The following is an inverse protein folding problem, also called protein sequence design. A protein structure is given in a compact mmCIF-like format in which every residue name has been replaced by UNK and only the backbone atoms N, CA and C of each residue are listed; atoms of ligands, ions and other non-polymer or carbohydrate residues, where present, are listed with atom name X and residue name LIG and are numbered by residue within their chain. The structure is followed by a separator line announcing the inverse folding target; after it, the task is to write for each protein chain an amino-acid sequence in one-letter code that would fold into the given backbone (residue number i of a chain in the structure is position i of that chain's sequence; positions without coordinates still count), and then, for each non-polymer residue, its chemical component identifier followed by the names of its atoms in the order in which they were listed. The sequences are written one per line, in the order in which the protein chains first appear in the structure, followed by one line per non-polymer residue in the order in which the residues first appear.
data_IF_093918719686
#
_entry.id   IF_093918719686
#
_cell.length_a   1.000
_cell.length_b   1.000
_cell.length_c   1.000
_cell.angle_alpha   90.00
_cell.angle_beta   90.00
_cell.angle_gamma   90.00
#
_symmetry.space_group_name_H-M   'P 1'
#
loop_
_entity.id
_entity.type
_entity.pdbx_description
1 polymer ?
#
# COMPACT_ATOMS: atom_id res chain seq x y z
N UNK A 1 8.07 -0.22 -20.26
CA UNK A 1 8.55 -0.21 -19.70
C UNK A 1 8.43 -1.40 -18.22
N UNK A 2 9.75 -2.20 -18.74
CA UNK A 2 9.60 -3.41 -17.61
C UNK A 2 9.72 -2.75 -16.13
N UNK A 3 9.26 -3.82 -14.95
CA UNK A 3 9.21 -3.69 -13.95
C UNK A 3 11.00 -2.97 -13.28
N UNK A 4 11.90 -3.33 -13.56
CA UNK A 4 13.46 -3.18 -13.48
C UNK A 4 13.49 -1.44 -13.45
N UNK A 5 12.93 -1.39 -15.07
CA UNK A 5 13.05 0.37 -15.23
C UNK A 5 11.98 1.21 -14.99
N UNK A 6 11.17 0.68 -14.02
CA UNK A 6 10.11 1.61 -12.99
C UNK A 6 10.83 1.91 -12.03
N UNK A 7 11.22 0.74 -11.47
CA UNK A 7 12.26 1.16 -10.14
C UNK A 7 13.48 1.95 -10.26
N UNK A 8 14.37 1.38 -11.63
CA UNK A 8 14.79 2.85 -11.72
C UNK A 8 14.96 4.39 -11.78
N UNK A 9 13.41 4.39 -12.45
CA UNK A 9 13.04 5.46 -12.40
C UNK A 9 12.40 6.16 -10.98
N UNK A 10 11.49 5.49 -10.33
CA UNK A 10 11.24 5.44 -9.08
C UNK A 10 12.13 6.17 -8.16
N UNK A 11 13.87 5.43 -8.13
CA UNK A 11 14.82 5.97 -7.50
C UNK A 11 15.42 7.16 -7.76
N UNK A 12 14.35 7.84 -9.05
CA UNK A 12 15.12 9.04 -9.36
C UNK A 12 14.49 9.75 -9.08
N UNK A 13 13.36 9.48 -8.53
CA UNK A 13 12.07 10.92 -7.97
C UNK A 13 11.78 10.62 -6.55
N UNK A 14 11.85 9.79 -5.92
CA UNK A 14 11.85 9.42 -4.50
C UNK A 14 12.73 10.10 -3.71
N UNK A 15 12.13 10.14 -2.35
CA UNK A 15 12.93 10.86 -1.42
C UNK A 15 14.06 10.11 -0.45
N UNK A 16 14.90 10.55 0.31
CA UNK A 16 16.08 9.72 0.96
C UNK A 16 15.76 8.80 1.21
N UNK A 17 14.77 8.19 1.83
CA UNK A 17 14.29 7.36 3.04
C UNK A 17 14.20 6.46 2.64
N UNK A 18 13.32 5.89 1.57
CA UNK A 18 12.85 5.03 0.78
C UNK A 18 13.93 4.46 -0.29
N UNK A 19 14.18 3.23 -0.32
CA UNK A 19 15.21 3.22 -1.60
C UNK A 19 14.48 2.09 -2.66
N UNK A 20 13.30 2.35 -3.07
CA UNK A 20 12.92 1.94 -4.24
C UNK A 20 13.33 0.15 -4.20
N UNK A 21 12.70 -0.47 -3.21
CA UNK A 21 13.96 -1.93 -3.16
C UNK A 21 12.27 -2.53 -4.50
N UNK A 22 13.45 -3.66 -5.17
CA UNK A 22 12.32 -5.14 -6.21
C UNK A 22 11.05 -5.26 -5.29
N UNK A 23 11.46 -6.29 -3.93
CA UNK A 23 11.00 -6.33 -2.95
C UNK A 23 10.75 -5.60 -1.58
N UNK A 24 9.74 -4.89 -1.22
CA UNK A 24 9.90 -4.00 -0.30
C UNK A 24 9.26 -4.73 0.75
N UNK A 25 10.12 -5.34 1.59
CA UNK A 25 10.09 -5.88 2.93
C UNK A 25 10.32 -5.62 4.04
N UNK A 26 10.78 -4.08 4.10
CA UNK A 26 10.81 -3.62 5.07
C UNK A 26 12.59 -3.33 5.49
N UNK A 27 13.61 -3.93 5.05
CA UNK A 27 14.91 -4.40 5.52
C UNK A 27 15.84 -3.17 5.58
N UNK A 28 15.41 -2.27 4.12
CA UNK A 28 16.91 -1.69 3.79
C UNK A 28 16.60 -0.39 4.05
N UNK A 29 15.23 0.27 4.74
CA UNK A 29 15.20 1.57 5.52
C UNK A 29 14.25 1.17 6.70
N UNK A 30 14.96 0.15 7.42
CA UNK A 30 14.76 -0.17 8.81
C UNK A 30 15.44 0.94 9.85
N UNK A 31 14.81 1.54 10.64
CA UNK A 31 15.34 2.92 11.43
C UNK A 31 15.89 3.71 11.17
N UNK A 32 15.17 4.18 9.47
CA UNK A 32 15.31 5.54 8.97
C UNK A 32 14.08 5.79 9.75
N UNK A 33 14.85 7.20 10.42
CA UNK A 33 13.23 8.18 10.74
C UNK A 33 13.09 9.55 10.11
N UNK A 34 12.31 9.91 9.38
CA UNK A 34 11.00 9.52 8.91
C UNK A 34 10.67 8.05 8.06
N UNK A 35 11.65 7.45 8.09
CA UNK A 35 11.55 6.35 6.55
C UNK A 35 10.08 5.86 6.85
N UNK A 36 9.73 4.80 5.38
CA UNK A 36 8.50 4.50 5.13
C UNK A 36 8.95 3.08 6.19
N UNK A 37 10.29 2.53 6.93
CA UNK A 37 9.88 1.29 7.65
C UNK A 37 9.03 0.88 8.84
N UNK A 38 9.60 2.09 9.51
CA UNK A 38 9.11 2.26 11.23
C UNK A 38 10.12 3.04 11.80
N UNK A 39 8.99 3.53 13.10
CA UNK A 39 9.86 3.76 14.26
C UNK A 39 10.42 2.89 14.99
N UNK A 40 11.43 3.26 16.57
CA UNK A 40 12.03 2.21 17.21
C UNK A 40 12.99 1.24 16.91
N UNK A 41 12.91 0.45 17.03
CA UNK A 41 13.19 -1.07 16.28
C UNK A 41 13.20 -1.39 15.03
N UNK A 42 12.77 -0.58 14.28
CA UNK A 42 12.12 -1.11 12.70
C UNK A 42 11.43 -2.17 12.16
N UNK A 43 10.86 -2.80 13.23
CA UNK A 43 9.99 -4.07 13.02
C UNK A 43 9.18 -4.13 12.66
N UNK A 44 8.22 -3.08 12.78
CA UNK A 44 6.60 -2.94 11.93
C UNK A 44 6.51 -3.38 10.42
N UNK A 45 7.25 -2.88 9.48
CA UNK A 45 7.33 -3.09 7.80
C UNK A 45 8.12 -4.21 7.35
N UNK A 46 9.04 -4.89 8.25
CA UNK A 46 9.44 -6.40 8.46
C UNK A 46 8.19 -7.54 8.54
N UNK A 47 7.65 -7.08 9.57
CA UNK A 47 6.66 -7.79 10.50
C UNK A 47 5.34 -8.01 9.19
N UNK A 48 5.25 -6.94 9.02
CA UNK A 48 3.52 -6.32 8.27
C UNK A 48 4.30 -7.16 6.50
N UNK A 49 5.64 -7.39 5.90
CA UNK A 49 5.68 -8.20 5.05
C UNK A 49 5.89 -9.73 4.82
N UNK A 50 6.12 -9.99 6.16
CA UNK A 50 5.98 -11.23 6.38
C UNK A 50 4.79 -12.30 6.91
N UNK A 51 4.32 -11.31 7.57
CA UNK A 51 2.88 -11.99 8.08
C UNK A 51 1.92 -12.26 6.18
N UNK A 52 2.29 -11.48 5.63
CA UNK A 52 1.46 -12.34 4.23
C UNK A 52 1.78 -13.61 4.08
N UNK A 53 3.03 -14.40 4.42
CA UNK A 53 3.58 -15.64 3.91
C UNK A 53 2.94 -16.27 4.87
N UNK A 54 2.07 -16.02 6.01
CA UNK A 54 1.57 -16.74 6.73
C UNK A 54 0.08 -17.01 6.55
N UNK A 55 -0.16 -16.42 5.54
CA UNK A 55 -1.77 -16.53 5.19
C UNK A 55 -1.67 -17.51 4.18
N UNK A 56 -2.63 -18.54 4.25
CA UNK A 56 -3.02 -19.87 3.04
C UNK A 56 -3.99 -19.62 1.95
N UNK A 57 -4.06 -19.51 1.31
CA UNK A 57 -5.41 -19.74 0.09
C UNK A 57 -5.81 -21.38 0.75
N UNK A 58 -7.25 -21.30 1.14
CA UNK A 58 -8.02 -22.51 0.54
C UNK A 58 -8.67 -22.94 -0.85
N UNK A 59 -8.30 -23.88 -1.01
CA UNK A 59 -8.66 -24.68 -2.24
C UNK A 59 -9.91 -25.16 -1.96
N UNK A 60 -10.81 -25.02 -2.72
CA UNK A 60 -12.30 -26.23 -2.71
C UNK A 60 -12.22 -26.66 -4.48
N UNK A 61 -12.15 -27.77 -4.25
CA UNK A 61 -11.84 -28.05 -5.77
C UNK A 61 -13.12 -28.71 -6.49
N UNK A 62 -13.99 -28.80 -5.51
CA UNK A 62 -15.53 -29.57 -5.30
C UNK A 62 -16.72 -28.62 -5.06
N UNK A 63 -16.87 -27.58 -5.69
CA UNK A 63 -17.57 -26.26 -5.14
C UNK A 63 -18.86 -25.48 -6.32
N UNK A 64 -19.67 -25.41 -5.64
CA UNK A 64 -21.04 -24.83 -6.52
C UNK A 64 -20.28 -23.87 -7.32
N UNK A 65 -20.37 -23.75 -8.39
CA UNK A 65 -20.13 -22.38 -9.35
C UNK A 65 -21.12 -21.32 -9.81
N UNK A 66 -20.81 -20.71 -8.66
CA UNK A 66 -21.88 -19.40 -8.18
C UNK A 66 -21.00 -17.96 -8.68
N UNK A 67 -21.97 -17.05 -8.85
CA UNK A 67 -21.01 -15.87 -9.03
C UNK A 67 -19.98 -15.37 -7.59
N UNK A 68 -19.12 -14.75 -7.29
CA UNK A 68 -18.39 -14.48 -6.54
C UNK A 68 -18.88 -13.02 -6.05
N UNK A 69 -19.23 -13.40 -4.89
CA UNK A 69 -19.98 -11.93 -4.10
C UNK A 69 -18.37 -11.47 -3.31
N UNK A 70 -18.28 -10.14 -3.70
CA UNK A 70 -16.96 -9.48 -3.21
C UNK A 70 -16.78 -8.53 -2.22
N UNK A 71 -18.06 -8.01 -2.17
CA UNK A 71 -18.99 -6.37 -1.39
C UNK A 71 -18.82 -6.95 0.07
N UNK A 72 -19.01 -5.94 0.81
CA UNK A 72 -18.38 -5.51 2.43
C UNK A 72 -19.37 -4.65 2.46
N UNK A 73 -20.17 -4.79 3.54
CA UNK A 73 -20.79 -3.97 4.20
C UNK A 73 -20.07 -3.52 5.51
N UNK A 74 -19.95 -2.24 5.46
CA UNK A 74 -18.47 -1.08 6.49
C UNK A 74 -19.21 -0.18 6.53
N UNK A 75 -19.73 0.65 7.81
CA UNK A 75 -20.27 1.70 8.12
C UNK A 75 -21.59 2.31 7.13
N UNK A 76 -22.01 1.51 7.01
CA UNK A 76 -23.46 1.57 6.55
C UNK A 76 -23.43 2.09 5.57
N UNK A 77 -22.52 1.63 4.52
CA UNK A 77 -21.98 1.77 3.28
C UNK A 77 -21.74 0.11 3.19
N UNK A 78 -21.87 0.34 1.38
CA UNK A 78 -21.60 -1.14 0.80
C UNK A 78 -20.41 -0.83 0.08
N UNK A 79 -19.24 -1.28 -0.03
CA UNK A 79 -17.75 -1.40 -0.53
C UNK A 79 -17.86 -2.65 -1.40
N UNK A 80 -17.54 -2.57 -2.68
CA UNK A 80 -17.38 -3.22 -3.80
C UNK A 80 -16.33 -4.90 -3.32
N UNK A 81 -15.40 -4.60 -3.17
CA UNK A 81 -14.43 -5.07 -2.37
C UNK A 81 -14.00 -5.00 -0.90
N UNK A 82 -13.73 -5.98 -0.59
CA UNK A 82 -12.92 -6.02 1.43
C UNK A 82 -11.56 -5.91 1.17
N UNK A 83 -10.94 -4.80 0.93
CA UNK A 83 -9.97 -4.11 1.25
C UNK A 83 -10.29 -2.58 0.58
N UNK A 84 -9.32 -1.92 1.36
CA UNK A 84 -9.00 -0.87 1.43
C UNK A 84 -7.85 0.18 1.31
N UNK A 85 -7.26 1.27 0.76
CA UNK A 85 -6.22 2.03 0.69
C UNK A 85 -5.67 2.99 1.87
N UNK A 86 -4.75 2.41 2.53
CA UNK A 86 -4.53 2.68 4.12
C UNK A 86 -3.98 4.40 3.92
N UNK A 87 -3.78 4.92 5.10
CA UNK A 87 -3.16 6.37 4.83
C UNK A 87 -1.98 6.33 4.91
N UNK A 88 -1.09 7.35 3.84
CA UNK A 88 -0.17 7.52 3.62
C UNK A 88 -0.07 9.07 3.65
N UNK A 89 1.01 9.39 4.86
CA UNK A 89 1.15 11.09 4.82
C UNK A 89 2.63 11.06 4.95
N UNK A 90 3.10 12.69 4.90
CA UNK A 90 4.38 12.96 4.71
C UNK A 90 5.21 12.40 3.36
N UNK A 91 4.21 12.68 2.38
CA UNK A 91 4.28 12.21 0.89
C UNK A 91 5.79 13.05 0.22
N UNK A 92 5.92 13.93 0.49
CA UNK A 92 6.86 15.05 -0.18
C UNK A 92 8.13 14.46 0.53
N UNK A 93 8.32 14.14 1.88
CA UNK A 93 9.21 13.87 2.57
C UNK A 93 9.66 12.07 2.02
N UNK A 94 9.10 11.04 1.39
CA UNK A 94 9.04 9.49 1.32
C UNK A 94 9.18 9.70 -0.46
N UNK A 95 7.89 10.40 -1.25
CA UNK A 95 8.66 10.23 -2.80
C UNK A 95 9.15 11.38 -2.88
N UNK A 96 9.62 12.27 -2.95
CA UNK A 96 10.16 13.90 -3.03
C UNK A 96 9.14 14.67 -3.42
N UNK A 97 9.43 15.57 -4.25
CA UNK A 97 8.68 17.17 -4.48
C UNK A 97 7.48 16.62 -5.62
N UNK A 98 7.50 16.10 -6.31
CA UNK A 98 6.71 15.62 -7.24
C UNK A 98 4.99 15.28 -7.10
N UNK A 99 4.64 14.98 -5.39
CA UNK A 99 3.30 15.04 -4.90
C UNK A 99 3.28 15.66 -3.58
N UNK A 100 2.32 16.24 -3.29
CA UNK A 100 1.99 16.49 -2.07
C UNK A 100 1.01 15.68 -1.14
N UNK A 101 1.11 16.03 0.17
CA UNK A 101 -0.12 15.18 0.87
C UNK A 101 -1.56 15.31 -0.06
N UNK A 102 -2.02 16.80 -0.02
CA UNK A 102 -3.21 17.05 -0.53
C UNK A 102 -3.19 16.24 -2.27
N UNK A 103 -2.11 16.67 -2.73
CA UNK A 103 -2.68 15.82 -4.29
C UNK A 103 -2.42 14.70 -4.25
N UNK A 104 -1.46 14.05 -3.73
CA UNK A 104 -1.90 12.56 -2.92
C UNK A 104 -3.20 12.26 -2.99
N UNK A 105 -3.41 12.52 -1.64
CA UNK A 105 -4.73 12.04 -1.39
C UNK A 105 -6.24 12.92 -2.28
N UNK A 106 -6.14 13.80 -2.97
CA UNK A 106 -7.03 13.86 -4.28
C UNK A 106 -6.55 12.76 -5.46
N UNK A 107 -5.88 12.16 -5.35
CA UNK A 107 -5.89 11.16 -6.53
C UNK A 107 -6.40 9.48 -5.85
N UNK A 108 -5.96 9.55 -4.60
CA UNK A 108 -6.10 8.34 -3.49
C UNK A 108 -7.36 7.60 -3.20
N UNK A 109 -7.85 9.47 -3.39
CA UNK A 109 -9.93 9.22 -2.88
C UNK A 109 -10.78 9.41 -4.12
N UNK A 110 -10.52 9.79 -5.17
CA UNK A 110 -10.94 9.66 -6.49
C UNK A 110 -11.18 8.72 -7.14
N UNK A 111 -9.60 7.81 -6.92
CA UNK A 111 -9.46 6.28 -7.48
C UNK A 111 -9.94 5.46 -6.85
N UNK A 112 -9.94 5.38 -5.27
CA UNK A 112 -10.91 4.53 -4.46
C UNK A 112 -12.30 4.50 -4.52
N UNK A 113 -12.86 6.26 -4.46
CA UNK A 113 -14.78 6.10 -4.93
C UNK A 113 -14.90 5.92 -6.47
N UNK A 114 -13.94 6.03 -7.60
CA UNK A 114 -14.46 4.92 -8.59
C UNK A 114 -14.05 3.70 -8.80
N UNK A 115 -13.40 2.65 -7.62
CA UNK A 115 -13.76 1.69 -7.87
C UNK A 115 -14.46 1.05 -6.77
N UNK A 116 -15.16 1.97 -6.03
CA UNK A 116 -16.48 1.21 -4.48
C UNK A 116 -15.31 0.82 -3.45
N UNK A 117 -13.86 1.57 -3.17
CA UNK A 117 -13.62 0.95 -2.24
C UNK A 117 -13.18 2.01 -0.98
N UNK A 118 -13.08 1.70 -0.06
CA UNK A 118 -12.60 2.67 1.06
C UNK A 118 -11.23 3.16 0.99
N UNK A 119 -10.76 4.61 1.34
CA UNK A 119 -9.99 5.13 1.57
C UNK A 119 -9.52 5.75 2.72
N UNK A 120 -8.22 5.84 3.50
CA UNK A 120 -7.61 6.30 4.69
C UNK A 120 -6.69 7.58 4.14
N UNK A 121 -6.93 9.11 4.40
CA UNK A 121 -6.14 10.11 4.33
C UNK A 121 -4.95 9.83 5.35
N UNK A 122 -3.61 10.00 4.95
CA UNK A 122 -2.59 10.65 6.30
C UNK A 122 -2.99 11.61 5.66
N UNK A 123 -1.90 12.31 7.16
CA UNK A 123 -1.19 13.85 7.09
C UNK A 123 0.05 13.51 7.42
#
# INVERSE_FOLDING_TARGET
MNYSECIEQARKRIGNYCKACPECNGKACRNQMPGPGSKGIGDTAIRNYDKWKEIRLQMDTIADNKPVDTSLELFDKTFQYPFFAGPVGAVQLHYGDCQTDVTYNDILVSACAEYGIAAFTGD
#
